data_IF_503674792123
#
_entry.id   IF_503674792123
#
_cell.length_a   1.000
_cell.length_b   1.000
_cell.length_c   1.000
_cell.angle_alpha   90.00
_cell.angle_beta   90.00
_cell.angle_gamma   90.00
#
_symmetry.space_group_name_H-M   'P 1'
#
loop_
_entity.id
_entity.type
_entity.pdbx_description
1 polymer ?
#
# COMPACT_ATOMS: atom_id res chain seq x y z
N UNK A 1 12.16 17.96 8.96
CA UNK A 1 12.07 16.39 8.32
C UNK A 1 10.44 15.96 8.56
N UNK A 2 9.78 15.88 7.51
CA UNK A 2 8.80 14.89 7.02
C UNK A 2 8.50 13.93 7.81
N UNK A 3 7.81 13.33 8.78
CA UNK A 3 8.32 11.69 9.23
C UNK A 3 6.86 11.23 8.47
N UNK A 4 7.37 9.88 7.91
CA UNK A 4 6.58 8.82 7.18
C UNK A 4 4.97 8.95 8.22
N UNK A 5 3.95 8.60 7.62
CA UNK A 5 2.65 8.54 8.00
C UNK A 5 2.95 7.07 9.13
N UNK A 6 1.92 7.35 9.91
CA UNK A 6 1.66 6.24 10.76
C UNK A 6 0.62 4.99 10.08
N UNK A 7 0.74 4.27 9.34
CA UNK A 7 -0.41 3.31 8.79
C UNK A 7 -0.50 2.13 9.51
N UNK A 8 -2.14 1.72 9.33
CA UNK A 8 -3.06 0.12 9.67
C UNK A 8 -2.58 -0.74 8.29
N UNK A 9 -1.95 -1.73 9.08
CA UNK A 9 -1.91 -3.04 7.51
C UNK A 9 -2.36 -4.17 8.58
N UNK A 10 -2.86 -5.46 7.53
CA UNK A 10 -2.96 -6.76 8.15
C UNK A 10 -2.52 -7.72 7.04
N UNK A 11 -1.92 -8.50 7.78
CA UNK A 11 -1.35 -9.79 7.35
C UNK A 11 -2.32 -11.09 6.77
N UNK A 12 -2.74 -11.24 5.78
CA UNK A 12 -3.54 -12.11 5.56
C UNK A 12 -2.95 -13.24 4.92
N UNK A 13 -3.29 -14.41 4.89
CA UNK A 13 -3.18 -16.28 4.23
C UNK A 13 -2.41 -16.68 4.95
N UNK A 14 -2.14 -17.74 4.28
CA UNK A 14 -1.72 -19.14 5.38
C UNK A 14 -0.59 -19.42 4.09
N UNK A 15 -0.47 -20.13 3.21
CA UNK A 15 0.40 -20.63 2.35
C UNK A 15 0.46 -19.51 1.14
N UNK A 16 -0.07 -18.96 1.31
CA UNK A 16 -0.05 -17.71 -0.28
C UNK A 16 -0.01 -16.45 0.98
N UNK A 17 0.23 -15.36 1.48
CA UNK A 17 0.36 -14.35 2.59
C UNK A 17 0.32 -12.95 1.59
N UNK A 18 -0.47 -12.05 2.12
CA UNK A 18 -0.02 -10.66 1.29
C UNK A 18 -0.81 -9.72 2.35
N UNK A 19 -0.42 -8.47 2.15
CA UNK A 19 0.02 -7.44 3.35
C UNK A 19 -1.46 -6.82 2.98
N UNK A 20 -2.55 -6.13 3.35
CA UNK A 20 -3.75 -5.28 3.35
C UNK A 20 -2.84 -3.65 3.46
N UNK A 21 -3.36 -3.08 3.07
CA UNK A 21 -2.75 -1.71 3.66
C UNK A 21 -4.29 -0.80 3.86
N UNK A 22 -4.54 -0.25 4.67
CA UNK A 22 -5.73 0.68 5.05
C UNK A 22 -4.96 2.21 4.79
N UNK A 23 -5.44 3.05 4.12
CA UNK A 23 -4.84 4.40 3.86
C UNK A 23 -6.03 5.55 3.97
N UNK A 24 -5.34 6.26 5.43
CA UNK A 24 -6.41 7.25 5.67
C UNK A 24 -6.21 8.39 3.93
N UNK A 25 -7.04 9.52 4.75
CA UNK A 25 -7.34 10.60 3.30
C UNK A 25 -5.67 11.70 3.16
N UNK A 26 -5.30 11.11 2.01
CA UNK A 26 -3.48 12.05 2.14
C UNK A 26 -2.67 10.95 2.52
N UNK A 27 -3.09 9.78 2.80
CA UNK A 27 -1.63 9.06 3.45
C UNK A 27 -1.47 8.02 2.09
N UNK A 28 0.04 7.42 2.10
CA UNK A 28 0.34 6.95 0.63
C UNK A 28 1.81 6.08 1.41
N UNK A 29 1.39 4.88 0.23
CA UNK A 29 2.30 3.86 0.47
C UNK A 29 3.39 3.53 -0.88
N UNK A 30 4.30 3.35 -0.30
CA UNK A 30 5.35 3.45 -2.05
C UNK A 30 5.84 1.77 -1.91
N UNK A 31 5.40 0.71 -3.31
CA UNK A 31 5.66 -0.80 -3.14
C UNK A 31 6.32 -0.70 -3.98
N UNK A 32 6.53 -1.42 -4.99
CA UNK A 32 7.81 -2.11 -5.71
C UNK A 32 6.94 -2.85 -6.76
N UNK A 33 7.80 -2.53 -7.88
CA UNK A 33 6.70 -2.51 -9.16
C UNK A 33 6.44 -4.42 -9.14
N UNK A 34 5.21 -5.03 -9.67
CA UNK A 34 4.45 -6.04 -9.59
C UNK A 34 4.42 -6.55 -8.04
N UNK A 35 4.39 -5.61 -7.23
CA UNK A 35 4.40 -6.74 -5.56
C UNK A 35 2.69 -6.15 -5.40
N UNK A 36 2.19 -5.42 -6.22
CA UNK A 36 0.40 -5.23 -5.78
C UNK A 36 -0.56 -5.99 -6.29
N UNK A 37 -1.31 -6.45 -5.77
CA UNK A 37 -1.73 -7.66 -5.88
C UNK A 37 -3.26 -7.04 -6.47
N UNK A 38 -3.63 -5.80 -5.45
CA UNK A 38 -5.44 -5.57 -6.18
C UNK A 38 -5.16 -4.19 -5.15
N UNK A 39 -6.02 -3.14 -5.70
CA UNK A 39 -6.29 -2.17 -5.16
C UNK A 39 -8.04 -1.62 -5.28
N UNK A 40 -8.62 -0.81 -3.75
CA UNK A 40 -9.75 -0.33 -3.83
C UNK A 40 -10.33 0.51 -4.30
N UNK A 41 -11.23 0.94 -4.86
CA UNK A 41 -12.12 2.01 -5.11
C UNK A 41 -11.46 3.17 -4.22
N UNK A 42 -11.28 4.60 -4.81
CA UNK A 42 -10.99 5.75 -4.43
C UNK A 42 -9.10 6.05 -3.87
N UNK A 43 -8.47 4.83 -4.28
CA UNK A 43 -7.27 4.47 -4.17
C UNK A 43 -6.76 5.41 -5.85
N UNK A 44 -5.51 6.21 -5.39
CA UNK A 44 -4.95 6.41 -6.65
C UNK A 44 -3.46 6.32 -6.67
N UNK A 45 -3.26 5.25 -8.08
CA UNK A 45 -2.09 4.55 -8.31
C UNK A 45 -1.11 5.62 -9.32
N UNK A 46 0.12 5.76 -8.99
CA UNK A 46 0.82 6.29 -9.76
C UNK A 46 2.72 5.83 -9.64
N UNK A 47 2.74 5.14 -10.71
CA UNK A 47 3.71 4.57 -11.32
C UNK A 47 4.98 5.79 -11.74
N UNK A 48 5.73 5.89 -10.66
CA UNK A 48 6.79 6.54 -10.94
C UNK A 48 8.55 5.93 -11.44
N UNK A 49 8.71 6.49 -12.45
CA UNK A 49 9.83 5.85 -13.30
C UNK A 49 11.33 6.31 -12.68
N UNK A 50 11.75 5.80 -12.16
CA UNK A 50 13.44 6.65 -10.98
C UNK A 50 14.32 6.96 -12.42
#
# INVERSE_FOLDING_TARGET
MQRSHEIDYTITGDDLQFVEVELDPGETVIGEAGTMMYIEDGITFETKMG
#
